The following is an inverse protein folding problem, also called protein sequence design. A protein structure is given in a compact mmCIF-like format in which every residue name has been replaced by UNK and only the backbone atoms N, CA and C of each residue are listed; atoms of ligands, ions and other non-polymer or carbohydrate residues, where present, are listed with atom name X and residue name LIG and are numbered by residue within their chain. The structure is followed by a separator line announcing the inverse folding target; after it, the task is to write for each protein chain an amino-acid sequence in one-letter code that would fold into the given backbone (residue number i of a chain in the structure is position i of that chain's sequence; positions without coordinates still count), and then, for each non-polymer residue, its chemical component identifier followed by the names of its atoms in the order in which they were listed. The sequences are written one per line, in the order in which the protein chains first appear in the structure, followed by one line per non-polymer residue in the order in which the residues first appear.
data_IF_005935125947
#
_entry.id   IF_005935125947
#
_cell.length_a   1.000
_cell.length_b   1.000
_cell.length_c   1.000
_cell.angle_alpha   90.00
_cell.angle_beta   90.00
_cell.angle_gamma   90.00
#
_symmetry.space_group_name_H-M   'P 1'
#
loop_
_entity.id
_entity.type
_entity.pdbx_description
1 polymer ?
#
# COMPACT_ATOMS: atom_id res chain seq x y z
N UNK A 1 -32.75 5.22 9.83
CA UNK A 1 -31.67 5.54 10.98
C UNK A 1 -30.13 5.18 9.68
N UNK A 2 -29.40 6.15 9.55
CA UNK A 2 -28.18 6.24 8.55
C UNK A 2 -27.25 5.26 9.37
N UNK A 3 -27.11 4.09 8.93
CA UNK A 3 -25.66 3.68 9.89
C UNK A 3 -24.59 4.48 9.78
N UNK A 4 -23.68 4.35 10.93
CA UNK A 4 -22.40 5.36 11.15
C UNK A 4 -21.54 4.42 9.93
N UNK A 5 -20.69 5.28 9.21
CA UNK A 5 -19.86 4.89 8.56
C UNK A 5 -18.61 3.37 8.81
N UNK A 6 -18.89 3.50 10.28
CA UNK A 6 -18.11 2.22 11.01
C UNK A 6 -18.35 1.06 10.77
N UNK A 7 -20.28 0.53 10.63
CA UNK A 7 -20.84 -0.13 10.51
C UNK A 7 -21.35 -0.54 8.93
N UNK A 8 -20.31 -0.34 8.10
CA UNK A 8 -20.02 -0.76 6.58
C UNK A 8 -20.04 -1.93 6.70
N UNK A 9 -20.61 -2.34 5.90
CA UNK A 9 -20.67 -4.26 5.10
C UNK A 9 -19.07 -4.85 5.19
N UNK A 10 -18.71 -5.61 6.13
CA UNK A 10 -17.27 -6.05 5.55
C UNK A 10 -16.55 -6.59 4.10
N UNK A 11 -17.69 -7.01 3.79
CA UNK A 11 -17.75 -7.25 2.09
C UNK A 11 -17.27 -6.05 1.61
N UNK A 12 -17.69 -4.56 1.88
CA UNK A 12 -17.53 -3.04 0.84
C UNK A 12 -15.96 -2.67 2.04
N UNK A 13 -16.08 -3.44 3.12
CA UNK A 13 -14.30 -2.69 3.76
C UNK A 13 -13.43 -3.57 3.02
N UNK A 14 -13.45 -4.83 2.52
CA UNK A 14 -12.63 -5.68 2.44
C UNK A 14 -12.21 -5.84 0.70
N UNK A 15 -13.56 -4.68 0.27
CA UNK A 15 -13.40 -4.50 -1.41
C UNK A 15 -12.64 -3.28 -1.50
N UNK A 16 -12.51 -2.28 -0.93
CA UNK A 16 -11.96 -1.28 -1.08
C UNK A 16 -10.64 -1.07 -0.57
N UNK A 17 -10.13 -2.20 0.30
CA UNK A 17 -9.00 -2.21 0.78
C UNK A 17 -8.13 -3.39 -0.55
N UNK A 18 -8.89 -4.06 -1.43
CA UNK A 18 -8.26 -4.59 -2.24
C UNK A 18 -8.23 -3.72 -3.25
N UNK A 19 -8.94 -2.63 -3.40
CA UNK A 19 -9.19 -1.51 -4.51
C UNK A 19 -7.45 -0.62 -4.40
N UNK A 20 -7.31 -0.18 -3.09
CA UNK A 20 -5.93 0.38 -2.73
C UNK A 20 -4.92 -0.22 -2.80
N UNK A 21 -5.06 -1.54 -2.47
CA UNK A 21 -3.48 -2.31 -2.51
C UNK A 21 -3.10 -2.61 -4.29
N UNK A 22 -4.43 -2.24 -5.23
CA UNK A 22 -4.10 -2.57 -6.42
C UNK A 22 -3.24 -1.26 -6.87
N UNK A 23 -4.05 -0.17 -6.51
CA UNK A 23 -3.53 1.37 -6.86
C UNK A 23 -2.21 0.97 -6.14
N UNK A 24 -1.54 0.62 -5.04
CA UNK A 24 -0.22 0.38 -4.99
C UNK A 24 0.61 0.02 -5.52
N UNK A 25 -0.11 -0.96 -6.26
CA UNK A 25 0.91 -2.01 -6.81
C UNK A 25 1.15 -1.63 -8.40
N UNK A 26 -0.04 -0.91 -8.77
CA UNK A 26 -0.04 0.02 -10.01
C UNK A 26 1.28 1.14 -9.96
N UNK A 27 1.42 1.89 -9.07
CA UNK A 27 2.05 2.66 -8.78
C UNK A 27 3.63 2.11 -8.88
N UNK A 28 3.60 0.96 -8.35
CA UNK A 28 4.80 0.58 -7.83
C UNK A 28 5.45 -0.20 -9.09
N UNK A 29 4.67 -0.70 -9.86
CA UNK A 29 5.26 -0.76 -11.66
C UNK A 29 6.06 0.16 -12.17
N UNK A 30 5.99 1.36 -11.59
CA UNK A 30 6.58 2.54 -12.20
C UNK A 30 7.83 2.73 -11.70
N UNK A 31 8.11 1.97 -10.42
CA UNK A 31 9.39 1.94 -10.15
C UNK A 31 9.45 1.58 -8.15
N UNK A 32 10.31 1.53 -7.68
CA UNK A 32 10.36 1.33 -6.31
C UNK A 32 10.05 2.71 -5.78
N UNK A 33 9.27 2.75 -4.87
CA UNK A 33 9.06 4.05 -4.04
C UNK A 33 8.94 3.74 -1.83
N UNK A 34 8.82 4.82 -2.04
CA UNK A 34 8.72 4.98 0.00
C UNK A 34 6.99 5.25 0.33
N UNK A 35 7.03 4.55 1.43
CA UNK A 35 5.07 4.96 1.66
C UNK A 35 4.93 6.63 1.93
N UNK A 36 5.77 7.13 2.09
CA UNK A 36 5.04 8.97 2.02
C UNK A 36 5.12 9.30 0.15
N UNK A 37 5.74 8.76 -0.28
CA UNK A 37 5.53 8.73 -1.71
C UNK A 37 4.58 8.05 -2.38
N UNK A 38 4.45 7.01 -2.03
CA UNK A 38 2.96 6.31 -2.31
C UNK A 38 1.70 7.09 -1.35
N UNK A 39 2.04 7.72 -0.53
CA UNK A 39 0.84 8.62 -0.09
C UNK A 39 0.54 9.52 -0.90
N UNK A 40 1.53 10.27 -0.84
CA UNK A 40 1.27 11.46 -1.83
C UNK A 40 0.47 10.99 -3.28
N UNK A 41 1.03 9.85 -3.75
CA UNK A 41 0.60 9.82 -5.09
C UNK A 41 -1.22 9.35 -5.39
N UNK A 42 -1.21 8.70 -4.07
CA UNK A 42 -2.87 8.27 -3.86
C UNK A 42 -3.55 8.95 -3.17
N UNK A 43 -2.82 9.76 -2.20
CA UNK A 43 -3.64 10.84 -2.07
C UNK A 43 -4.28 10.56 -0.47
N UNK A 44 -3.78 9.56 -0.07
CA UNK A 44 -4.14 8.75 0.74
C UNK A 44 -3.13 8.90 2.35
N UNK A 45 -3.68 8.80 3.62
CA UNK A 45 -2.52 9.17 4.98
C UNK A 45 -1.54 7.92 4.93
N UNK A 46 -0.77 8.34 5.41
CA UNK A 46 0.59 7.13 5.46
C UNK A 46 0.38 6.66 6.56
N UNK A 47 -0.55 6.41 7.53
CA UNK A 47 -1.04 5.65 8.31
C UNK A 47 -1.70 4.26 7.78
N UNK A 48 -2.57 4.77 6.82
CA UNK A 48 -3.60 3.86 5.97
C UNK A 48 -2.09 2.71 5.05
N UNK A 49 -1.42 3.87 3.81
CA UNK A 49 -0.27 3.08 3.13
C UNK A 49 0.55 2.25 3.86
N UNK A 50 0.88 2.47 5.49
CA UNK A 50 1.37 1.51 6.31
C UNK A 50 1.05 0.59 6.26
N UNK A 51 -0.07 0.37 6.39
CA UNK A 51 -0.72 -0.59 6.21
C UNK A 51 -1.10 -1.32 5.16
N UNK A 52 -1.54 -0.74 4.66
CA UNK A 52 -1.57 -1.58 2.83
C UNK A 52 -0.19 -2.46 2.20
N UNK A 53 1.08 -1.50 2.47
CA UNK A 53 2.43 -1.90 2.33
C UNK A 53 2.75 -2.76 3.33
N UNK A 54 2.54 -2.79 4.19
CA UNK A 54 3.13 -4.04 5.38
C UNK A 54 2.37 -5.69 5.18
N UNK A 55 0.87 -4.85 4.80
CA UNK A 55 0.08 -6.60 4.11
C UNK A 55 0.47 -7.10 3.45
N UNK A 56 1.06 -6.20 2.38
CA UNK A 56 1.51 -6.47 0.79
C UNK A 56 3.02 -7.49 0.73
N UNK A 57 3.47 -6.47 1.99
CA UNK A 57 5.07 -7.31 2.30
C UNK A 57 4.61 -8.94 2.78
N UNK A 58 3.79 -9.02 3.85
CA UNK A 58 3.53 -10.35 4.48
C UNK A 58 3.01 -11.38 3.47
N UNK A 59 2.52 -10.83 2.32
CA UNK A 59 1.94 -11.58 1.24
C UNK A 59 2.88 -12.02 0.37
N UNK A 60 4.11 -11.18 0.49
CA UNK A 60 5.33 -11.56 -0.41
C UNK A 60 5.11 -10.68 -1.78
N UNK A 61 3.85 -9.33 -1.87
CA UNK A 61 3.99 -8.81 -2.85
C UNK A 61 4.70 -7.76 -3.23
N UNK A 62 5.19 -7.22 -1.84
CA UNK A 62 6.26 -6.22 -2.18
C UNK A 62 7.22 -6.59 -0.95
N UNK A 63 8.88 -5.80 -1.25
CA UNK A 63 10.09 -5.96 -0.95
C UNK A 63 10.64 -4.76 -0.23
N UNK A 64 10.64 -4.59 0.77
CA UNK A 64 11.67 -3.20 1.06
C UNK A 64 13.14 -3.58 0.28
N UNK A 65 13.39 -1.84 -0.49
CA UNK A 65 15.00 -2.01 -0.96
C UNK A 65 16.33 -1.75 0.07
N UNK A 66 17.36 -1.77 -0.11
CA UNK A 66 18.49 -1.05 1.09
C UNK A 66 17.91 0.87 0.86
N UNK A 67 18.21 0.98 1.79
CA UNK A 67 18.26 2.66 1.71
C UNK A 67 19.91 3.08 2.17
N UNK A 68 19.91 4.31 1.44
CA UNK A 68 21.32 4.87 2.01
C UNK A 68 20.74 5.70 3.27
N UNK A 69 22.33 6.38 3.69
CA UNK A 69 21.82 6.67 5.55
C UNK A 69 21.27 8.40 5.25
N UNK A 70 21.62 8.54 4.24
CA UNK A 70 20.49 9.83 4.11
C UNK A 70 19.47 9.78 4.00
N UNK A 71 18.57 8.75 3.64
CA UNK A 71 17.38 8.43 3.28
C UNK A 71 16.71 8.10 4.70
N UNK A 72 15.85 8.49 4.91
CA UNK A 72 14.53 8.10 6.08
C UNK A 72 13.55 7.19 5.71
N UNK A 73 13.49 6.75 5.15
CA UNK A 73 12.24 5.92 4.42
C UNK A 73 12.84 4.45 3.20
N UNK A 74 12.71 3.36 3.74
CA UNK A 74 13.09 2.08 2.86
C UNK A 74 12.30 2.35 1.44
N UNK A 75 12.66 2.32 0.08
CA UNK A 75 11.90 2.14 -0.91
C UNK A 75 11.08 0.74 -0.73
N UNK A 76 9.82 0.51 -1.15
CA UNK A 76 9.06 -0.91 -1.44
C UNK A 76 9.66 -0.76 -3.07
N UNK A 77 9.39 -2.56 -3.62
CA UNK A 77 9.43 -2.87 -4.96
C UNK A 77 8.12 -3.69 -5.19
N UNK A 78 7.58 -3.70 -6.05
CA UNK A 78 6.12 -4.91 -6.16
C UNK A 78 7.59 -5.88 -6.63
N UNK A 79 6.67 -7.45 -5.97
CA UNK A 79 7.35 -8.54 -6.47
C UNK A 79 6.58 -9.10 -7.17
N UNK A 80 6.73 -9.23 -8.50
CA UNK A 80 5.56 -10.31 -9.40
C UNK A 80 6.00 -11.52 -9.20
N UNK A 81 5.32 -12.54 -9.43
CA UNK A 81 5.24 -13.67 -9.56
C UNK A 81 5.94 -14.13 -10.93
N UNK A 82 6.38 -14.87 -10.86
CA UNK A 82 7.63 -15.51 -12.56
C UNK A 82 6.26 -16.21 -12.74
N UNK A 83 5.90 -16.11 -14.10
CA UNK A 83 4.79 -17.22 -14.68
C UNK A 83 5.68 -18.39 -14.95
#
# INVERSE_FOLDING_TARGET
MTAPASLRNLGEVLRDEMVERDRVAAFLRTGPHTIPEIASELHAPTAEVTKWVMAMRRYGRVRDLPKSRSDDYYPYALVEASP
#
